data_IF_264991867258
#
_entry.id   IF_264991867258
#
_cell.length_a   1.000
_cell.length_b   1.000
_cell.length_c   1.000
_cell.angle_alpha   90.00
_cell.angle_beta   90.00
_cell.angle_gamma   90.00
#
_symmetry.space_group_name_H-M   'P 1'
#
loop_
_entity.id
_entity.type
_entity.pdbx_description
1 polymer ?
#
# COMPACT_ATOMS: atom_id res chain seq x y z
N UNK A 1 -38.32 -22.19 26.43
CA UNK A 1 -38.32 -21.99 25.31
C UNK A 1 -37.48 -20.76 25.15
N UNK A 2 -36.71 -20.35 26.77
CA UNK A 2 -35.57 -19.19 26.54
C UNK A 2 -34.23 -19.97 26.49
N UNK A 3 -33.87 -21.30 26.27
CA UNK A 3 -32.58 -22.02 26.12
C UNK A 3 -32.08 -22.24 24.41
N UNK A 4 -33.21 -21.99 23.64
CA UNK A 4 -33.03 -22.33 21.89
C UNK A 4 -32.60 -20.80 21.84
N UNK A 5 -32.93 -19.82 22.11
CA UNK A 5 -32.98 -18.37 21.23
C UNK A 5 -31.58 -18.42 22.04
N UNK A 6 -30.72 -18.61 23.09
CA UNK A 6 -29.77 -18.66 23.33
C UNK A 6 -28.49 -18.95 22.93
N UNK A 7 -28.52 -20.46 22.21
CA UNK A 7 -28.05 -20.86 20.91
C UNK A 7 -27.80 -20.11 19.62
N UNK A 8 -29.34 -19.93 19.24
CA UNK A 8 -29.02 -19.23 18.38
C UNK A 8 -28.57 -17.67 18.36
N UNK A 9 -28.12 -16.80 19.45
CA UNK A 9 -27.45 -15.98 19.83
C UNK A 9 -25.90 -15.74 19.17
N UNK A 10 -26.00 -17.61 20.33
CA UNK A 10 -24.08 -17.66 20.22
C UNK A 10 -23.77 -18.29 19.19
N UNK A 11 -24.47 -18.84 17.97
CA UNK A 11 -24.09 -19.20 16.73
C UNK A 11 -23.38 -18.29 16.04
N UNK A 12 -24.17 -17.10 16.08
CA UNK A 12 -24.45 -15.81 15.20
C UNK A 12 -22.83 -15.04 15.47
N UNK A 13 -22.33 -15.42 16.84
CA UNK A 13 -21.04 -14.91 16.97
C UNK A 13 -20.04 -15.97 16.66
N UNK A 14 -19.66 -16.95 16.42
CA UNK A 14 -19.47 -18.09 15.63
C UNK A 14 -19.12 -17.81 14.29
N UNK A 15 -19.99 -17.99 13.41
CA UNK A 15 -20.10 -17.97 12.22
C UNK A 15 -21.18 -16.78 11.36
N UNK A 16 -20.03 -15.22 11.75
CA UNK A 16 -20.72 -14.39 10.91
C UNK A 16 -19.69 -14.07 9.72
N UNK A 17 -20.15 -14.64 8.39
CA UNK A 17 -19.26 -14.19 7.33
C UNK A 17 -18.39 -12.71 7.31
N UNK A 18 -18.94 -11.88 7.68
CA UNK A 18 -18.47 -10.83 7.73
C UNK A 18 -17.28 -10.27 9.08
N UNK A 19 -16.82 -11.16 9.71
CA UNK A 19 -15.87 -11.33 10.97
C UNK A 19 -14.98 -11.60 10.60
N UNK A 20 -14.52 -11.91 9.03
CA UNK A 20 -13.32 -12.40 8.80
C UNK A 20 -12.06 -11.36 8.42
N UNK A 21 -12.86 -10.26 8.21
CA UNK A 21 -11.73 -9.07 7.60
C UNK A 21 -12.58 -7.79 8.64
N UNK A 22 -11.69 -7.50 9.36
CA UNK A 22 -11.75 -6.51 10.46
C UNK A 22 -11.50 -5.14 9.23
N UNK A 23 -12.06 -3.40 9.22
CA UNK A 23 -11.30 -2.65 8.64
C UNK A 23 -9.96 -2.42 8.94
N UNK A 24 -9.42 -2.21 9.50
CA UNK A 24 -7.98 -2.36 9.87
C UNK A 24 -7.30 -3.35 8.79
N UNK A 25 -7.81 -4.61 9.08
CA UNK A 25 -7.29 -6.03 8.39
C UNK A 25 -7.14 -5.70 6.85
N UNK A 26 -8.45 -5.58 6.55
CA UNK A 26 -9.18 -4.79 5.01
C UNK A 26 -8.24 -4.03 4.07
N UNK A 27 -8.25 -2.61 5.05
CA UNK A 27 -7.37 -1.77 4.81
C UNK A 27 -5.65 -1.89 4.38
N UNK A 28 -4.87 -2.90 5.83
CA UNK A 28 -3.49 -3.19 5.44
C UNK A 28 -3.39 -4.07 4.69
N UNK A 29 -4.56 -4.79 3.99
CA UNK A 29 -4.21 -6.15 2.72
C UNK A 29 -4.15 -5.26 1.63
N UNK A 30 -5.41 -4.24 1.49
CA UNK A 30 -5.45 -3.87 0.29
C UNK A 30 -4.22 -2.83 -0.16
N UNK A 31 -3.73 -2.20 1.31
CA UNK A 31 -2.96 -1.24 0.79
C UNK A 31 -1.49 -1.64 0.70
N UNK A 32 -1.39 -3.38 1.27
CA UNK A 32 0.01 -3.93 0.89
C UNK A 32 0.14 -4.53 -0.67
N UNK A 33 -1.03 -4.81 -0.64
CA UNK A 33 -1.31 -5.58 -2.32
C UNK A 33 -0.92 -4.16 -3.29
N UNK A 34 -1.10 -3.26 -3.02
CA UNK A 34 -1.50 -1.94 -4.04
C UNK A 34 0.23 -1.47 -4.12
N UNK A 35 0.98 -1.63 -3.02
CA UNK A 35 2.37 -1.32 -2.73
C UNK A 35 3.31 -2.43 -3.38
N UNK A 36 2.98 -3.67 -2.83
CA UNK A 36 3.68 -5.39 -3.52
C UNK A 36 3.24 -5.20 -5.41
N UNK A 37 2.12 -4.34 -5.79
CA UNK A 37 1.87 -4.45 -7.09
C UNK A 37 2.78 -3.17 -7.96
N UNK A 38 3.64 -2.13 -7.20
CA UNK A 38 4.40 -1.10 -7.47
C UNK A 38 5.37 -1.52 -7.43
N UNK A 39 5.94 -2.24 -6.53
CA UNK A 39 6.86 -3.34 -6.37
C UNK A 39 7.68 -3.92 -7.53
N UNK A 40 6.04 -4.64 -7.70
CA UNK A 40 6.65 -5.58 -8.81
C UNK A 40 6.70 -5.07 -10.38
N UNK A 41 6.34 -3.97 -10.58
CA UNK A 41 6.07 -2.72 -11.84
C UNK A 41 7.63 -2.36 -11.84
N UNK A 42 7.89 -1.80 -10.79
CA UNK A 42 9.46 -1.50 -10.91
C UNK A 42 10.86 -1.87 -10.24
N UNK A 43 10.75 -3.39 -9.99
CA UNK A 43 11.56 -3.85 -9.88
C UNK A 43 12.86 -4.39 -10.53
N UNK A 44 12.43 -4.36 -12.51
CA UNK A 44 13.11 -4.32 -13.34
C UNK A 44 13.65 -2.90 -13.86
N UNK A 45 13.36 -1.52 -12.72
CA UNK A 45 14.11 -0.40 -13.19
C UNK A 45 15.60 -0.26 -13.08
N UNK A 46 15.87 -0.86 -11.91
CA UNK A 46 17.14 -0.56 -11.71
C UNK A 46 18.01 -1.13 -13.02
N UNK A 47 17.70 -2.27 -13.66
CA UNK A 47 18.65 -3.16 -14.16
C UNK A 47 18.22 -1.93 -15.96
N UNK A 48 17.26 -1.56 -16.05
CA UNK A 48 17.09 -0.69 -17.21
C UNK A 48 18.53 -0.38 -18.22
N UNK A 49 19.16 0.34 -17.32
CA UNK A 49 20.35 0.89 -18.10
C UNK A 49 21.49 -0.21 -18.56
N UNK A 50 21.47 -1.54 -17.46
CA UNK A 50 22.16 -2.31 -18.27
C UNK A 50 21.33 -2.75 -19.65
N UNK A 51 20.31 -3.22 -19.29
CA UNK A 51 19.15 -4.03 -20.57
C UNK A 51 19.84 -2.68 -21.74
N UNK A 52 19.49 -1.62 -21.40
CA UNK A 52 19.43 -1.35 -22.92
C UNK A 52 21.10 -0.62 -23.87
N UNK A 53 22.19 -0.92 -22.91
CA UNK A 53 23.87 -1.24 -23.62
C UNK A 53 23.64 -2.51 -24.11
N UNK A 54 22.99 -3.75 -23.49
CA UNK A 54 23.20 -5.07 -24.26
C UNK A 54 21.79 -5.24 -25.20
N UNK A 55 21.26 -4.27 -25.60
CA UNK A 55 19.95 -4.63 -26.48
C UNK A 55 18.95 -5.10 -25.96
N UNK A 56 18.75 -5.25 -24.75
CA UNK A 56 17.33 -6.74 -24.57
C UNK A 56 16.22 -5.62 -24.39
N UNK A 57 15.27 -6.01 -24.80
CA UNK A 57 13.74 -5.74 -24.84
C UNK A 57 13.03 -6.09 -23.35
N UNK A 58 12.88 -5.14 -22.78
CA UNK A 58 11.85 -5.18 -21.66
C UNK A 58 10.63 -4.27 -21.56
N UNK A 59 9.80 -4.61 -20.60
CA UNK A 59 9.03 -3.74 -20.82
C UNK A 59 9.20 -1.66 -20.32
N UNK A 60 10.54 -1.89 -19.47
CA UNK A 60 11.09 -0.48 -19.14
C UNK A 60 11.87 0.05 -20.56
N UNK A 61 12.55 -0.67 -21.42
CA UNK A 61 13.20 -0.29 -22.27
C UNK A 61 12.70 0.05 -23.79
N UNK A 62 11.01 -0.17 -23.43
CA UNK A 62 9.93 0.15 -24.45
C UNK A 62 9.05 1.08 -24.08
N UNK A 63 8.39 1.16 -22.90
CA UNK A 63 7.70 1.79 -22.06
C UNK A 63 8.70 3.86 -21.56
N UNK A 64 9.85 3.20 -21.40
CA UNK A 64 10.79 4.34 -20.89
C UNK A 64 10.48 4.19 -19.62
N UNK A 65 12.00 4.09 -18.39
CA UNK A 65 12.08 4.54 -17.06
C UNK A 65 11.08 5.40 -16.22
N UNK A 66 11.29 6.84 -17.29
CA UNK A 66 10.41 7.43 -17.00
C UNK A 66 8.80 7.41 -16.61
N UNK A 67 8.43 6.68 -17.23
CA UNK A 67 7.33 6.81 -17.62
C UNK A 67 6.64 5.45 -16.55
N UNK A 68 7.49 4.45 -15.98
CA UNK A 68 7.41 3.32 -15.54
C UNK A 68 7.38 4.11 -14.05
N UNK A 69 8.79 4.91 -13.38
CA UNK A 69 8.78 6.08 -12.52
C UNK A 69 7.86 6.44 -12.47
N UNK A 70 6.96 7.13 -13.03
CA UNK A 70 5.54 7.75 -12.85
C UNK A 70 4.60 7.03 -12.34
N UNK A 71 4.46 6.11 -13.17
CA UNK A 71 3.15 5.28 -13.06
C UNK A 71 3.28 4.85 -11.54
N UNK A 72 4.26 3.74 -10.77
CA UNK A 72 4.58 3.44 -9.50
C UNK A 72 4.65 4.75 -8.34
N UNK A 73 5.20 6.24 -8.90
CA UNK A 73 4.89 7.04 -7.76
C UNK A 73 3.31 7.61 -7.85
N UNK A 74 2.73 7.75 -8.99
CA UNK A 74 1.13 7.75 -9.11
C UNK A 74 0.53 7.11 -8.26
N UNK A 75 0.49 5.84 -8.88
CA UNK A 75 -0.08 4.62 -7.76
C UNK A 75 0.40 4.67 -6.50
N UNK A 76 0.93 4.93 -5.98
CA UNK A 76 1.79 5.17 -4.42
C UNK A 76 1.30 6.31 -3.91
N UNK A 77 0.92 7.39 -4.28
CA UNK A 77 0.59 8.84 -4.15
C UNK A 77 -1.29 8.51 -4.11
N UNK A 78 -1.83 7.54 -4.66
CA UNK A 78 -3.11 7.17 -4.67
C UNK A 78 -3.60 6.56 -3.89
N UNK A 79 -2.66 5.50 -2.98
CA UNK A 79 -2.23 4.58 -2.05
C UNK A 79 -2.41 5.53 -0.64
N UNK A 80 -1.52 6.37 -0.97
CA UNK A 80 -1.56 7.08 0.51
C UNK A 80 -2.18 8.22 0.49
N UNK A 81 -3.10 8.93 -0.44
CA UNK A 81 -4.45 9.54 -0.58
C UNK A 81 -5.73 9.09 0.10
N UNK A 82 -5.91 7.53 -0.43
CA UNK A 82 -6.53 6.85 -0.07
C UNK A 82 -6.47 6.60 1.94
N UNK A 83 -5.48 6.33 2.14
CA UNK A 83 -5.11 5.88 3.69
C UNK A 83 -5.42 7.11 4.26
N UNK A 84 -5.23 8.20 4.10
CA UNK A 84 -5.59 9.91 4.85
C UNK A 84 -7.11 9.74 4.68
N UNK A 85 -7.71 9.32 3.57
CA UNK A 85 -9.44 9.13 3.63
C UNK A 85 -9.59 8.40 4.30
N UNK A 86 -9.35 7.52 4.15
CA UNK A 86 -9.74 5.93 5.31
C UNK A 86 -9.67 6.53 6.76
N UNK A 87 -8.76 7.13 7.38
CA UNK A 87 -8.53 8.13 8.36
C UNK A 87 -9.63 8.55 9.06
N UNK A 88 -9.82 9.80 7.82
CA UNK A 88 -10.84 10.50 8.08
C UNK A 88 -12.50 10.03 7.94
N UNK A 89 -12.87 9.31 7.07
CA UNK A 89 -13.94 8.53 7.05
C UNK A 89 -14.33 7.30 8.15
N UNK A 90 -13.04 6.70 8.59
CA UNK A 90 -13.52 5.77 9.72
C UNK A 90 -12.61 6.07 10.70
N UNK A 91 -13.04 7.21 12.03
CA UNK A 91 -12.41 7.97 12.77
C UNK A 91 -12.67 6.80 13.97
N UNK A 92 -13.29 5.60 14.06
CA UNK A 92 -13.61 4.66 15.28
C UNK A 92 -12.55 3.17 14.93
N UNK A 93 -12.00 3.35 13.24
CA UNK A 93 -11.06 2.11 13.28
C UNK A 93 -9.72 2.62 13.29
N UNK A 94 -9.53 3.87 12.77
CA UNK A 94 -7.84 4.00 12.72
C UNK A 94 -7.27 5.08 13.54
N UNK A 95 -6.13 5.44 14.32
CA UNK A 95 -5.54 6.14 14.90
C UNK A 95 -5.35 7.67 13.99
N UNK A 96 -6.12 8.28 13.79
CA UNK A 96 -5.95 9.59 12.59
C UNK A 96 -4.70 10.49 13.14
N UNK A 97 -4.36 10.60 14.41
CA UNK A 97 -3.22 11.61 14.87
C UNK A 97 -2.12 10.76 14.17
N UNK A 98 -1.59 9.49 14.00
CA UNK A 98 -0.68 8.75 13.33
C UNK A 98 -0.55 8.99 11.98
N UNK A 99 -1.93 8.17 11.60
CA UNK A 99 -2.12 7.58 10.07
C UNK A 99 -2.45 8.72 9.10
N UNK A 100 -2.87 10.01 9.67
CA UNK A 100 -3.07 11.28 8.89
C UNK A 100 -1.36 12.00 8.55
N UNK A 101 -0.82 12.30 9.56
CA UNK A 101 0.40 13.01 9.46
C UNK A 101 1.47 12.26 8.83
N UNK A 102 1.88 10.82 9.13
CA UNK A 102 3.05 10.00 8.66
C UNK A 102 2.30 9.45 6.92
N UNK A 103 1.48 9.34 6.70
CA UNK A 103 1.01 8.60 4.95
C UNK A 103 1.13 9.97 4.10
N UNK A 104 0.61 11.69 5.23
CA UNK A 104 1.29 12.81 4.24
C UNK A 104 2.99 12.77 4.14
N UNK A 105 3.33 12.95 5.15
CA UNK A 105 4.83 12.63 5.14
C UNK A 105 5.33 11.85 4.17
N UNK A 106 4.97 10.44 4.11
CA UNK A 106 5.50 9.37 3.24
C UNK A 106 5.31 10.16 1.60
N UNK A 107 3.97 10.50 1.23
CA UNK A 107 3.47 10.74 0.18
C UNK A 107 4.37 12.50 0.04
N UNK A 108 4.70 13.34 0.43
CA UNK A 108 5.46 14.87 0.21
C UNK A 108 7.06 14.03 0.44
N UNK A 109 7.82 13.03 0.89
CA UNK A 109 8.81 12.03 0.56
C UNK A 109 9.03 11.55 -0.89
N UNK A 110 7.98 10.99 -1.20
CA UNK A 110 7.53 10.49 -2.48
C UNK A 110 7.71 11.29 -3.48
N UNK A 111 6.87 12.76 -3.74
CA UNK A 111 6.90 13.73 -4.54
C UNK A 111 8.41 14.33 -4.67
N UNK A 112 8.90 14.53 -3.68
CA UNK A 112 10.64 15.33 -3.70
C UNK A 112 11.61 14.07 -4.37
N UNK A 113 11.37 12.62 -4.59
CA UNK A 113 12.22 11.57 -5.04
C UNK A 113 12.32 11.96 -6.58
N UNK A 114 13.16 12.74 -6.57
CA UNK A 114 13.49 13.03 -8.24
C UNK A 114 14.66 12.23 -8.84
N UNK A 115 15.13 11.31 -8.12
CA UNK A 115 16.45 10.73 -8.72
C UNK A 115 15.59 9.31 -8.92
N UNK A 116 15.98 9.07 -10.34
CA UNK A 116 15.68 7.96 -10.74
C UNK A 116 16.63 6.47 -10.56
N UNK A 117 17.79 7.56 -10.45
CA UNK A 117 19.00 6.40 -9.66
C UNK A 117 18.32 5.91 -8.39
N UNK A 118 18.75 4.33 -7.73
CA UNK A 118 17.71 4.45 -6.66
C UNK A 118 16.66 4.33 -5.95
N UNK A 119 15.45 5.14 -7.39
CA UNK A 119 14.13 4.88 -7.45
C UNK A 119 13.26 3.72 -6.49
N UNK A 120 13.66 1.97 -7.32
CA UNK A 120 13.33 0.97 -6.69
C UNK A 120 14.01 0.95 -5.21
N UNK A 121 15.23 0.93 -4.24
CA UNK A 121 15.35 1.44 -3.27
C UNK A 121 14.74 2.04 -2.34
N UNK A 122 14.29 3.28 -3.22
CA UNK A 122 13.57 4.17 -2.18
C UNK A 122 12.04 3.90 -1.95
N UNK A 123 11.49 3.02 -2.99
CA UNK A 123 10.38 2.55 -3.15
C UNK A 123 10.47 1.28 -1.44
N UNK A 124 11.19 0.53 -1.50
CA UNK A 124 11.43 -0.34 -0.62
C UNK A 124 11.67 0.23 0.89
N UNK A 125 12.36 1.21 0.98
CA UNK A 125 12.55 2.22 2.17
C UNK A 125 10.82 2.86 2.50
N UNK A 126 10.00 3.44 1.73
CA UNK A 126 8.52 3.64 1.93
C UNK A 126 7.80 2.48 2.42
N UNK A 127 8.08 1.33 1.80
CA UNK A 127 7.09 -0.25 1.87
C UNK A 127 7.92 -0.26 3.90
N UNK A 128 9.00 -0.37 3.73
CA UNK A 128 9.49 -0.64 5.45
C UNK A 128 9.08 0.09 6.30
N UNK A 129 8.83 1.54 5.83
CA UNK A 129 8.64 2.39 7.26
C UNK A 129 6.88 2.57 6.89
N UNK A 130 6.09 1.89 6.12
CA UNK A 130 4.86 1.31 6.69
C UNK A 130 4.58 0.37 7.53
N UNK A 131 5.70 -0.48 7.40
CA UNK A 131 5.52 -2.14 7.94
C UNK A 131 5.83 -1.40 9.45
N UNK A 132 7.25 -0.43 9.90
CA UNK A 132 6.83 -0.16 11.18
C UNK A 132 5.67 0.46 11.78
N UNK A 133 4.92 1.55 10.59
CA UNK A 133 3.76 1.92 11.26
C UNK A 133 2.89 1.23 11.58
N UNK A 134 2.02 0.49 10.85
CA UNK A 134 0.86 -0.70 10.77
C UNK A 134 0.52 -1.33 12.19
N UNK A 135 1.34 -1.08 13.06
CA UNK A 135 1.37 -1.97 14.47
C UNK A 135 0.26 -0.70 15.59
N UNK A 136 0.73 0.45 15.49
CA UNK A 136 0.68 1.46 15.94
C UNK A 136 -1.01 2.32 14.99
N UNK A 137 -1.36 1.95 13.96
CA UNK A 137 -2.39 2.78 13.03
C UNK A 137 -3.64 1.83 13.63
#
# INVERSE_FOLDING_TARGET
MNTCLKTTERAKHVFDPYSVCSAPVAFITTFVTLFALVIAITKDLPDVEGDRKFQISTLATKLGVRNIAFLGSGLLLVNYVAAVLAAIYMPQAFRRSLMIPAHIFLAVCLIFQEAISGFYRFIWNLFYAEYAIFPFV
#
